data_IF_320271378063
#
_entry.id   IF_320271378063
#
_cell.length_a   1.000
_cell.length_b   1.000
_cell.length_c   1.000
_cell.angle_alpha   90.00
_cell.angle_beta   90.00
_cell.angle_gamma   90.00
#
_symmetry.space_group_name_H-M   'P 1'
#
loop_
_entity.id
_entity.type
_entity.pdbx_description
1 polymer ?
#
# COMPACT_ATOMS: atom_id res chain seq x y z
N UNK A 1 -4.62 -0.15 10.84
CA UNK A 1 -5.31 -0.01 9.92
C UNK A 1 -5.50 1.70 9.67
N UNK A 2 -5.59 1.93 8.22
CA UNK A 2 -5.84 3.82 8.08
C UNK A 2 -7.18 3.71 7.42
N UNK A 3 -7.41 4.99 7.88
CA UNK A 3 -9.14 4.62 7.22
C UNK A 3 -8.81 6.01 6.59
N UNK A 4 -8.55 7.28 6.28
CA UNK A 4 -9.08 8.44 5.90
C UNK A 4 -10.29 8.91 5.62
N UNK A 5 -11.27 9.19 4.07
CA UNK A 5 -12.37 9.58 4.59
C UNK A 5 -13.56 8.27 5.03
N UNK A 6 -12.84 6.86 4.90
CA UNK A 6 -13.74 6.25 5.36
C UNK A 6 -14.06 5.50 6.54
N UNK A 7 -13.40 7.02 7.48
CA UNK A 7 -13.77 6.85 9.07
C UNK A 7 -14.93 7.40 9.30
N UNK A 8 -15.40 7.23 9.98
CA UNK A 8 -17.18 8.13 10.06
C UNK A 8 -17.49 9.21 10.87
N UNK A 9 -16.08 9.83 10.66
CA UNK A 9 -16.35 11.45 10.98
C UNK A 9 -17.84 11.97 11.28
N UNK A 10 -18.03 12.93 12.01
CA UNK A 10 -19.27 13.82 12.42
C UNK A 10 -18.69 14.78 13.23
N UNK A 11 -20.26 15.50 13.56
CA UNK A 11 -19.86 17.05 13.82
C UNK A 11 -19.52 17.59 12.90
N UNK A 12 -18.55 18.44 13.49
CA UNK A 12 -18.05 19.66 12.28
C UNK A 12 -16.95 18.90 11.41
N UNK A 13 -16.48 17.43 12.10
CA UNK A 13 -15.78 17.13 10.99
C UNK A 13 -16.52 15.75 9.78
N UNK A 14 -17.58 16.03 9.63
CA UNK A 14 -18.58 15.21 8.95
C UNK A 14 -18.58 15.24 7.02
N UNK A 15 -17.62 16.48 6.43
CA UNK A 15 -17.55 16.89 5.67
C UNK A 15 -16.24 15.75 4.78
N UNK A 16 -16.03 15.31 6.53
CA UNK A 16 -14.12 14.39 5.36
C UNK A 16 -14.70 13.09 5.10
N UNK A 17 -16.02 12.80 5.91
CA UNK A 17 -16.21 11.29 5.91
C UNK A 17 -17.11 11.40 4.01
N UNK A 18 -16.64 10.53 2.83
CA UNK A 18 -17.11 9.74 2.37
C UNK A 18 -18.70 9.26 2.39
N UNK A 19 -19.40 8.96 1.19
CA UNK A 19 -20.84 8.62 1.44
C UNK A 19 -21.16 6.83 2.00
N UNK A 20 -19.63 6.16 1.51
CA UNK A 20 -19.73 5.05 1.52
C UNK A 20 -18.93 4.33 2.90
N UNK A 21 -18.80 6.04 3.69
CA UNK A 21 -17.44 5.39 4.90
C UNK A 21 -18.15 4.08 5.95
N UNK A 22 -17.16 3.75 7.01
CA UNK A 22 -17.69 2.61 7.66
C UNK A 22 -18.91 3.41 8.79
N UNK A 23 -19.54 2.64 9.54
CA UNK A 23 -20.33 3.47 10.64
C UNK A 23 -19.76 2.64 11.72
N UNK A 24 -20.57 3.09 12.73
CA UNK A 24 -19.75 2.97 14.27
C UNK A 24 -19.84 1.41 14.29
N UNK A 25 -20.98 0.39 13.74
CA UNK A 25 -21.49 -0.71 13.98
C UNK A 25 -20.44 -1.65 13.02
N UNK A 26 -20.23 -1.25 11.70
CA UNK A 26 -18.87 -2.13 11.04
C UNK A 26 -17.59 -1.63 11.82
N UNK A 27 -17.08 -0.87 12.31
CA UNK A 27 -16.04 -0.70 12.97
C UNK A 27 -16.41 -1.62 14.01
N UNK A 28 -17.20 -1.84 14.86
CA UNK A 28 -17.35 -2.32 16.14
C UNK A 28 -17.30 -4.11 15.84
N UNK A 29 -17.62 -4.72 14.17
CA UNK A 29 -17.90 -5.79 14.09
C UNK A 29 -16.01 -6.27 13.39
N UNK A 30 -15.92 -5.08 12.69
CA UNK A 30 -14.23 -5.39 12.87
C UNK A 30 -13.16 -5.58 13.70
N UNK A 31 -13.37 -4.68 14.54
CA UNK A 31 -12.75 -5.18 16.16
C UNK A 31 -12.70 -6.52 16.67
N UNK A 32 -14.67 -6.57 16.96
CA UNK A 32 -14.80 -8.35 17.47
C UNK A 32 -14.55 -9.46 16.43
N UNK A 33 -14.24 -8.74 15.07
CA UNK A 33 -13.36 -10.29 14.06
C UNK A 33 -12.03 -9.99 14.79
N UNK A 34 -11.17 -8.84 14.48
CA UNK A 34 -9.64 -8.92 14.74
C UNK A 34 -9.94 -9.67 16.02
N UNK A 35 -10.20 -9.04 17.33
CA UNK A 35 -10.13 -9.63 18.79
C UNK A 35 -10.64 -11.37 18.47
N UNK A 36 -11.57 -11.62 17.95
CA UNK A 36 -11.66 -13.08 18.16
C UNK A 36 -10.40 -14.54 17.53
N UNK A 37 -9.55 -13.55 16.64
CA UNK A 37 -8.43 -14.53 15.92
C UNK A 37 -6.89 -14.05 16.42
N UNK A 38 -7.28 -12.77 17.69
CA UNK A 38 -6.28 -12.84 18.67
C UNK A 38 -5.19 -11.25 17.86
N UNK A 39 -6.25 -10.97 16.75
CA UNK A 39 -5.11 -9.23 16.19
C UNK A 39 -5.47 -7.99 17.12
N UNK A 40 -4.71 -7.13 17.30
CA UNK A 40 -5.05 -6.12 17.82
C UNK A 40 -4.97 -5.03 16.70
N UNK A 41 -6.15 -4.42 17.03
CA UNK A 41 -6.34 -2.81 15.49
C UNK A 41 -5.28 -1.75 16.35
N UNK A 42 -4.68 -1.51 15.38
CA UNK A 42 -3.96 0.22 15.51
C UNK A 42 -4.19 0.35 14.69
N UNK A 43 -5.22 1.70 15.05
CA UNK A 43 -5.88 2.57 13.84
C UNK A 43 -4.97 4.05 13.48
N UNK A 44 -4.27 4.36 12.22
CA UNK A 44 -3.82 4.98 11.73
C UNK A 44 -4.30 6.21 11.56
N UNK A 45 -4.04 7.57 11.19
CA UNK A 45 -4.61 8.59 11.16
C UNK A 45 -3.40 9.48 10.70
N UNK A 46 -3.14 10.18 9.73
CA UNK A 46 -2.56 10.92 8.98
C UNK A 46 -2.55 12.44 9.25
N UNK A 47 -1.98 12.79 10.13
CA UNK A 47 -1.61 14.10 10.72
C UNK A 47 -0.72 15.29 10.35
N UNK A 48 0.10 15.25 8.93
CA UNK A 48 1.52 15.60 8.50
C UNK A 48 1.15 15.99 6.91
N UNK A 49 1.66 14.90 6.42
CA UNK A 49 1.69 14.42 4.87
C UNK A 49 0.38 13.89 4.49
N UNK A 50 -0.08 13.21 3.15
CA UNK A 50 -1.05 12.53 2.95
C UNK A 50 -2.65 13.01 3.78
N UNK A 51 -2.48 14.24 3.25
CA UNK A 51 -4.11 15.03 3.97
C UNK A 51 -4.99 15.38 2.91
N UNK A 52 -4.72 14.58 2.10
CA UNK A 52 -5.77 15.70 0.97
C UNK A 52 -7.25 14.93 0.88
N UNK A 53 -7.32 13.80 1.57
CA UNK A 53 -8.81 13.55 2.09
C UNK A 53 -9.53 14.56 3.19
N UNK A 54 -8.49 15.60 3.69
CA UNK A 54 -9.08 16.44 4.30
C UNK A 54 -9.24 18.20 3.70
N UNK A 55 -7.99 18.03 2.93
CA UNK A 55 -7.65 19.18 2.48
C UNK A 55 -8.45 19.56 1.30
N UNK A 56 -8.49 18.66 0.33
CA UNK A 56 -9.63 18.78 -0.48
C UNK A 56 -10.92 19.98 -0.47
N UNK A 57 -11.30 19.78 0.88
CA UNK A 57 -12.62 20.35 0.96
C UNK A 57 -12.44 22.04 1.31
N UNK A 58 -13.21 22.77 1.11
CA UNK A 58 -13.02 24.19 1.19
C UNK A 58 -12.89 24.62 2.40
N UNK A 59 -13.92 23.93 3.40
CA UNK A 59 -13.75 24.44 5.04
C UNK A 59 -12.05 24.14 5.55
N UNK A 60 -11.28 23.54 4.91
CA UNK A 60 -10.15 23.24 5.68
C UNK A 60 -8.73 23.81 4.19
N UNK A 61 -9.25 23.89 3.39
CA UNK A 61 -8.10 24.96 2.35
C UNK A 61 -7.21 25.88 2.90
N UNK A 62 -7.37 26.67 3.89
CA UNK A 62 -6.89 27.79 4.58
C UNK A 62 -5.72 27.06 5.41
N UNK A 63 -5.91 25.62 5.45
CA UNK A 63 -4.95 24.82 6.14
C UNK A 63 -3.89 24.42 5.67
N UNK A 64 -3.99 24.38 4.47
CA UNK A 64 -2.62 23.96 3.39
C UNK A 64 -1.50 24.79 3.58
N UNK A 65 -0.68 23.92 3.13
CA UNK A 65 0.96 24.42 3.70
C UNK A 65 1.14 25.30 2.33
N UNK A 66 0.71 24.55 1.75
CA UNK A 66 0.83 25.58 0.14
C UNK A 66 -0.47 25.35 -0.53
N UNK A 67 -1.40 26.59 -0.92
CA UNK A 67 -2.49 26.72 -1.63
C UNK A 67 -2.76 26.06 -2.67
N UNK A 68 -1.36 25.39 -3.45
CA UNK A 68 -1.95 24.73 -4.57
C UNK A 68 -1.59 23.44 -4.41
N UNK A 69 -1.46 22.79 -3.08
CA UNK A 69 -1.29 21.41 -2.96
C UNK A 69 -2.00 21.08 -1.88
N UNK A 70 -2.52 20.06 -1.65
CA UNK A 70 -3.82 19.50 -0.61
C UNK A 70 -2.87 18.22 0.48
N UNK A 71 -1.88 17.95 0.08
CA UNK A 71 -0.81 16.92 0.46
C UNK A 71 -0.47 17.38 2.63
N UNK A 72 -0.30 18.58 2.22
CA UNK A 72 0.44 18.99 3.84
C UNK A 72 -0.22 19.87 4.72
N UNK A 73 -0.89 19.24 5.76
CA UNK A 73 -0.82 20.13 6.48
C UNK A 73 -0.11 21.42 7.40
N UNK A 74 -0.69 22.67 7.58
CA UNK A 74 0.49 23.91 8.01
C UNK A 74 0.86 23.55 9.59
N UNK A 75 1.84 23.21 9.98
CA UNK A 75 2.17 22.89 11.50
C UNK A 75 2.29 23.79 12.49
N UNK A 76 2.12 25.23 11.94
CA UNK A 76 2.41 26.43 12.28
C UNK A 76 0.60 27.18 12.49
N UNK A 77 -0.41 26.25 11.73
CA UNK A 77 -1.44 26.60 12.08
C UNK A 77 -2.75 26.37 13.79
N UNK A 78 -2.82 27.50 14.60
CA UNK A 78 -3.33 26.56 15.47
C UNK A 78 -4.50 26.04 14.90
N UNK A 79 -5.18 26.22 13.68
CA UNK A 79 -6.52 25.52 13.39
C UNK A 79 -6.44 24.17 12.71
N UNK A 80 -5.18 23.86 12.59
CA UNK A 80 -4.65 22.66 12.24
C UNK A 80 -4.68 21.52 12.84
N UNK A 81 -3.97 22.39 13.97
CA UNK A 81 -3.95 21.38 15.70
C UNK A 81 -5.35 21.23 16.34
N UNK A 82 -6.18 22.01 15.71
CA UNK A 82 -7.37 21.74 16.14
C UNK A 82 -8.22 20.27 15.52
N UNK A 83 -7.66 20.69 13.94
CA UNK A 83 -8.17 19.48 13.15
C UNK A 83 -7.87 18.27 13.89
N UNK A 84 -6.70 18.07 13.79
CA UNK A 84 -5.69 17.41 14.13
C UNK A 84 -6.32 16.70 15.67
N UNK A 85 -6.38 17.74 16.60
CA UNK A 85 -7.26 17.16 17.90
C UNK A 85 -8.67 16.48 17.71
N UNK A 86 -9.25 16.99 17.06
CA UNK A 86 -10.98 16.59 16.92
C UNK A 86 -10.85 15.03 16.08
N UNK A 87 -10.10 15.08 15.14
CA UNK A 87 -10.13 13.45 14.54
C UNK A 87 -9.42 12.56 15.46
N UNK A 88 -8.36 12.30 16.50
CA UNK A 88 -7.78 11.97 17.34
C UNK A 88 -8.68 11.77 18.14
N UNK A 89 -9.26 12.51 18.97
CA UNK A 89 -10.57 12.46 19.73
C UNK A 89 -12.14 11.32 19.00
N UNK A 90 -12.47 11.70 17.95
CA UNK A 90 -13.17 10.99 17.54
C UNK A 90 -12.48 9.44 17.18
N UNK A 91 -11.37 9.35 16.74
CA UNK A 91 -10.55 7.79 16.79
C UNK A 91 -10.60 7.58 18.10
N UNK A 92 -10.25 8.09 18.78
CA UNK A 92 -10.56 7.39 20.47
C UNK A 92 -11.73 6.99 21.12
N UNK A 93 -12.46 7.67 20.72
CA UNK A 93 -13.54 7.19 20.74
C UNK A 93 -14.59 6.20 20.66
N UNK A 94 -14.21 5.41 18.97
CA UNK A 94 -14.24 4.38 18.52
C UNK A 94 -13.28 3.32 18.77
N UNK A 95 -12.25 3.65 19.23
CA UNK A 95 -10.82 2.72 19.77
C UNK A 95 -10.55 2.81 21.17
N UNK A 96 -11.97 3.11 21.95
CA UNK A 96 -11.31 3.49 23.67
C UNK A 96 -10.62 2.33 24.39
N UNK A 97 -10.48 1.26 23.70
CA UNK A 97 -9.62 0.06 24.60
C UNK A 97 -8.46 -0.06 23.90
N UNK A 98 -7.86 0.36 22.55
CA UNK A 98 -6.62 0.55 21.94
C UNK A 98 -5.50 1.46 22.79
N UNK A 99 -4.51 0.69 22.81
CA UNK A 99 -3.13 1.40 23.59
C UNK A 99 -2.05 1.91 22.65
N UNK A 100 -2.19 1.79 21.52
CA UNK A 100 -1.71 2.27 20.16
C UNK A 100 -2.45 3.37 18.99
N UNK A 101 -1.63 4.01 18.84
CA UNK A 101 -2.01 5.34 17.67
C UNK A 101 -0.93 5.29 16.55
N UNK A 102 -1.15 5.35 15.49
CA UNK A 102 -0.16 5.25 14.27
C UNK A 102 -0.78 7.13 14.08
N UNK A 103 0.47 7.70 14.35
CA UNK A 103 0.08 9.27 13.43
C UNK A 103 0.23 9.66 12.16
N UNK A 104 0.82 8.77 11.65
CA UNK A 104 1.43 8.95 10.06
C UNK A 104 2.31 9.87 10.09
N UNK A 105 2.47 11.29 9.60
CA UNK A 105 3.73 11.98 9.77
C UNK A 105 4.82 11.36 8.40
N UNK A 106 3.98 11.08 7.75
CA UNK A 106 5.61 10.73 6.65
C UNK A 106 4.72 11.62 5.06
N UNK A 107 5.89 12.11 4.26
CA UNK A 107 6.20 12.45 3.00
C UNK A 107 5.42 13.80 2.86
N UNK A 108 5.27 14.47 4.01
CA UNK A 108 4.80 16.28 3.81
C UNK A 108 6.16 16.66 3.40
N UNK A 109 5.47 16.68 1.55
CA UNK A 109 6.38 17.79 1.29
C UNK A 109 6.80 19.26 0.99
N UNK A 110 5.74 19.77 0.55
CA UNK A 110 5.36 21.14 0.61
C UNK A 110 5.20 21.59 2.14
N UNK A 111 6.95 21.76 2.53
CA UNK A 111 6.45 22.25 4.09
C UNK A 111 7.71 23.48 4.48
N UNK A 112 7.21 24.90 5.24
CA UNK A 112 7.52 25.64 5.25
C UNK A 112 7.28 27.15 4.40
N UNK A 113 6.18 26.89 3.58
CA UNK A 113 5.83 27.39 2.83
C UNK A 113 4.97 28.55 3.16
N UNK A 114 3.86 28.38 3.89
CA UNK A 114 3.10 29.02 4.72
C UNK A 114 3.40 30.71 5.09
N UNK A 115 2.67 31.18 5.32
CA UNK A 115 3.74 32.91 6.06
C UNK A 115 4.01 32.41 8.17
N UNK A 116 2.96 31.68 8.31
CA UNK A 116 3.40 31.10 9.54
C UNK A 116 4.71 30.56 9.80
N UNK A 117 4.96 29.25 9.05
CA UNK A 117 5.83 28.57 8.95
C UNK A 117 7.15 29.71 8.45
N UNK A 118 7.14 30.34 7.65
CA UNK A 118 8.05 31.14 7.38
C UNK A 118 8.62 32.09 8.16
N UNK A 119 7.72 32.84 9.36
CA UNK A 119 7.67 33.10 10.48
C UNK A 119 8.61 32.55 11.00
N UNK A 120 8.26 31.44 11.40
CA UNK A 120 8.87 30.38 12.60
C UNK A 120 10.43 30.22 12.54
N UNK A 121 10.38 29.75 10.87
CA UNK A 121 12.00 29.30 10.43
C UNK A 121 12.74 30.61 10.23
N UNK A 122 12.18 31.59 10.28
CA UNK A 122 13.08 32.76 10.36
C UNK A 122 13.73 33.40 12.01
N UNK A 123 12.36 33.13 12.55
CA UNK A 123 12.65 33.74 14.20
C UNK A 123 13.15 32.42 15.17
N UNK A 124 12.46 31.37 15.27
CA UNK A 124 13.00 30.61 16.36
C UNK A 124 13.45 29.09 15.96
N UNK A 125 13.14 28.75 14.65
CA UNK A 125 14.06 27.41 13.80
C UNK A 125 15.33 27.86 13.01
N UNK A 126 15.69 28.81 13.44
CA UNK A 126 17.12 29.53 12.52
C UNK A 126 16.92 28.85 11.26
N UNK A 127 15.85 28.81 10.56
CA UNK A 127 15.82 28.10 9.25
C UNK A 127 15.61 26.88 8.87
N UNK A 128 15.71 26.07 9.89
CA UNK A 128 15.61 24.50 9.70
C UNK A 128 14.37 23.78 9.88
N UNK A 129 13.95 23.76 9.04
CA UNK A 129 12.43 22.47 8.01
C UNK A 129 12.42 21.67 9.11
N UNK A 130 13.55 21.02 9.12
CA UNK A 130 13.82 19.64 10.32
C UNK A 130 13.12 19.71 11.57
N UNK A 131 13.58 20.59 11.91
CA UNK A 131 12.74 21.39 13.40
C UNK A 131 11.56 21.62 13.75
N UNK A 132 11.16 22.28 12.65
CA UNK A 132 9.72 22.56 12.05
C UNK A 132 8.62 21.29 12.08
N UNK A 133 9.51 20.11 11.01
CA UNK A 133 8.72 18.52 11.26
C UNK A 133 9.00 18.15 12.57
N UNK A 134 10.24 18.31 13.23
CA UNK A 134 10.29 17.47 14.75
C UNK A 134 9.11 18.10 15.55
N UNK A 135 9.04 19.41 15.78
CA UNK A 135 8.09 20.21 16.68
C UNK A 135 7.13 19.74 16.45
N UNK A 136 6.28 19.62 15.03
CA UNK A 136 4.71 18.85 14.70
C UNK A 136 4.58 17.54 15.20
N UNK A 137 5.52 16.93 15.14
CA UNK A 137 5.32 15.65 15.19
C UNK A 137 5.29 15.22 16.99
N UNK A 138 6.32 15.77 17.66
CA UNK A 138 6.50 16.18 18.84
C UNK A 138 5.11 16.72 19.35
N UNK A 139 4.43 17.55 18.97
CA UNK A 139 3.29 17.83 19.26
C UNK A 139 2.15 17.09 19.35
N UNK A 140 1.83 16.48 18.15
CA UNK A 140 0.91 15.51 17.94
C UNK A 140 1.05 14.28 18.82
N UNK A 141 2.26 14.05 18.42
CA UNK A 141 2.72 12.86 20.12
C UNK A 141 1.90 12.69 21.03
N UNK A 142 2.91 14.00 21.79
CA UNK A 142 2.28 14.37 23.22
C UNK A 142 0.98 14.66 23.26
N UNK A 143 -0.23 14.89 22.49
CA UNK A 143 -1.29 15.30 22.46
C UNK A 143 -2.20 13.53 22.62
N UNK A 144 -1.61 13.12 21.68
CA UNK A 144 -2.27 11.64 21.71
C UNK A 144 -1.91 11.00 23.41
N UNK A 145 -0.72 11.02 23.18
CA UNK A 145 -0.55 9.97 24.86
C UNK A 145 -1.48 11.25 26.27
N UNK A 146 -1.04 12.73 25.96
CA UNK A 146 -1.23 13.36 27.26
C UNK A 146 -2.70 13.74 27.57
N UNK A 147 -3.19 13.77 25.85
CA UNK A 147 -5.19 14.67 25.93
C UNK A 147 -5.88 13.20 26.05
N UNK A 148 -5.38 11.91 25.00
CA UNK A 148 -6.05 11.17 24.79
C UNK A 148 -5.98 9.91 25.16
N UNK A 149 -4.81 9.42 26.26
CA UNK A 149 -4.89 8.69 26.58
C UNK A 149 -3.85 7.38 26.00
N UNK A 150 -3.51 7.10 24.91
CA UNK A 150 -2.94 6.05 24.16
C UNK A 150 -1.52 6.33 25.05
N UNK A 151 -1.01 4.86 25.16
CA UNK A 151 0.39 4.57 25.65
C UNK A 151 1.41 4.87 24.23
N UNK A 152 1.42 4.34 23.41
CA UNK A 152 2.22 3.73 22.72
C UNK A 152 1.85 4.97 21.55
N UNK A 153 2.40 5.61 20.81
CA UNK A 153 2.52 6.50 19.38
C UNK A 153 3.53 6.04 18.92
N UNK A 154 3.24 5.54 17.36
CA UNK A 154 3.70 5.64 15.99
C UNK A 154 4.01 6.19 14.94
N UNK A 155 4.88 6.53 14.28
CA UNK A 155 4.60 7.47 13.68
C UNK A 155 5.96 6.89 12.54
N UNK A 156 5.78 7.40 11.14
CA UNK A 156 6.68 7.14 9.80
C UNK A 156 7.57 7.68 10.07
N UNK A 157 8.95 6.84 9.69
CA UNK A 157 10.45 7.76 10.06
C UNK A 157 11.16 8.40 8.48
N UNK A 158 9.97 7.98 7.38
CA UNK A 158 10.43 8.50 6.19
C UNK A 158 11.13 9.70 5.78
N UNK A 159 9.98 10.87 6.33
CA UNK A 159 10.26 12.05 6.61
C UNK A 159 11.42 12.84 7.18
N UNK A 160 12.23 11.84 7.64
CA UNK A 160 13.45 11.67 8.50
C UNK A 160 15.13 11.29 7.39
N UNK A 161 14.53 10.55 6.58
CA UNK A 161 15.54 10.05 5.64
C UNK A 161 15.87 10.77 4.51
N UNK A 162 15.09 11.92 4.35
CA UNK A 162 15.94 12.69 3.19
C UNK A 162 16.98 13.25 2.80
N UNK A 163 17.81 12.90 3.51
CA UNK A 163 18.88 13.26 4.02
C UNK A 163 19.83 12.69 2.25
N UNK A 164 19.34 12.38 1.33
CA UNK A 164 19.79 11.99 -0.18
C UNK A 164 19.79 10.51 -0.26
N UNK A 165 19.71 9.90 -1.39
CA UNK A 165 20.29 8.37 -1.64
C UNK A 165 20.30 7.40 -1.15
N UNK A 166 19.32 6.78 -0.25
CA UNK A 166 18.55 5.51 0.21
C UNK A 166 19.60 5.05 1.21
N UNK A 167 20.98 5.56 1.55
CA UNK A 167 21.63 4.73 2.75
C UNK A 167 21.33 5.51 4.00
N UNK A 168 21.15 4.33 4.66
CA UNK A 168 20.96 4.90 6.03
C UNK A 168 22.00 5.34 7.10
N UNK A 169 21.92 6.89 7.64
CA UNK A 169 23.03 7.48 8.13
C UNK A 169 24.03 6.85 8.75
N UNK A 170 25.12 6.66 8.87
CA UNK A 170 26.01 5.74 9.91
C UNK A 170 25.55 6.26 11.28
N UNK A 171 25.00 4.83 12.48
CA UNK A 171 25.31 5.07 13.76
C UNK A 171 23.52 5.67 13.85
N UNK A 172 22.65 5.12 12.91
CA UNK A 172 21.38 5.83 12.96
C UNK A 172 20.67 4.48 13.89
N UNK A 173 20.67 3.31 13.94
CA UNK A 173 20.24 2.34 14.63
C UNK A 173 20.90 2.59 16.53
N UNK A 174 22.03 2.84 16.31
CA UNK A 174 22.73 3.19 17.71
C UNK A 174 21.94 4.22 18.27
N UNK A 175 21.46 5.89 17.60
CA UNK A 175 20.92 6.95 18.06
C UNK A 175 19.50 6.59 18.01
N UNK A 176 18.76 5.41 17.63
CA UNK A 176 17.20 5.56 17.44
C UNK A 176 17.19 4.52 18.31
N UNK A 177 18.05 3.40 19.13
CA UNK A 177 17.66 2.66 20.95
C UNK A 177 17.95 3.72 21.86
N UNK A 178 18.32 4.46 21.27
CA UNK A 178 19.02 5.57 22.59
C UNK A 178 17.46 5.78 22.83
N UNK A 179 16.54 6.36 21.91
CA UNK A 179 15.42 7.71 22.08
C UNK A 179 14.17 6.46 22.07
N UNK A 180 14.06 5.73 20.87
CA UNK A 180 12.71 4.84 20.83
C UNK A 180 12.63 3.52 21.41
N UNK A 181 12.03 2.71 21.72
CA UNK A 181 11.33 1.59 23.21
C UNK A 181 11.54 0.54 22.03
N UNK A 182 10.97 1.26 20.82
CA UNK A 182 9.86 -0.25 19.87
C UNK A 182 10.51 0.56 18.61
N UNK A 183 11.28 -0.34 17.72
CA UNK A 183 11.53 -0.12 16.71
C UNK A 183 10.87 -1.10 15.80
N UNK A 184 9.98 -0.78 14.53
CA UNK A 184 9.60 -1.31 13.01
C UNK A 184 10.20 -1.09 11.93
N UNK A 185 10.34 -2.68 11.13
CA UNK A 185 10.86 -2.09 9.71
C UNK A 185 9.20 -1.93 8.62
N UNK A 186 9.42 -1.16 8.13
CA UNK A 186 8.07 -1.22 7.39
C UNK A 186 8.33 -1.50 5.94
N UNK A 187 7.91 -2.26 5.54
CA UNK A 187 8.10 -3.07 4.09
C UNK A 187 6.34 -3.04 3.39
N UNK A 188 6.35 -3.52 2.23
CA UNK A 188 4.63 -3.62 1.79
C UNK A 188 4.51 -5.29 1.03
N UNK A 189 3.67 -5.29 0.93
CA UNK A 189 2.93 -6.81 0.62
C UNK A 189 2.17 -6.58 -0.98
N UNK A 190 1.79 -5.78 -1.40
CA UNK A 190 1.34 -5.11 -2.50
C UNK A 190 1.22 -3.70 -2.59
N UNK A 191 0.95 -3.14 -3.59
CA UNK A 191 0.88 -1.71 -4.29
C UNK A 191 1.64 -1.00 -4.55
N UNK A 192 3.05 -1.92 -4.69
CA UNK A 192 4.40 -1.23 -4.85
C UNK A 192 5.18 -1.74 -5.86
N UNK A 193 4.40 -2.68 -7.05
CA UNK A 193 5.04 -2.88 -8.46
C UNK A 193 4.94 -2.33 -9.32
N UNK A 194 3.96 -1.19 -9.40
CA UNK A 194 3.73 -0.22 -10.73
C UNK A 194 2.52 0.67 -10.92
N UNK A 195 2.22 1.29 -11.89
CA UNK A 195 1.21 2.29 -12.02
C UNK A 195 0.07 1.28 -12.01
N UNK A 196 -0.20 0.46 -12.87
CA UNK A 196 -1.20 -0.62 -13.71
C UNK A 196 -1.18 -1.73 -13.00
N UNK A 197 0.00 -2.62 -12.36
CA UNK A 197 -0.16 -3.79 -11.89
C UNK A 197 -1.17 -4.18 -11.17
N UNK A 198 -1.34 -5.58 -11.86
CA UNK A 198 -3.10 -6.12 -11.64
C UNK A 198 -2.43 -7.54 -10.43
N UNK A 199 -1.12 -8.10 -10.14
CA UNK A 199 -0.33 -8.89 -10.09
C UNK A 199 0.26 -8.35 -8.35
N UNK A 200 0.87 -8.91 -7.81
CA UNK A 200 1.69 -8.87 -7.02
C UNK A 200 2.93 -9.81 -7.34
N UNK A 201 4.02 -9.03 -7.55
CA UNK A 201 5.46 -10.02 -7.14
C UNK A 201 6.25 -10.37 -6.30
N UNK A 202 5.74 -11.38 -5.54
CA UNK A 202 6.07 -11.88 -4.60
C UNK A 202 7.52 -11.76 -4.53
N UNK A 203 8.28 -12.24 -5.22
CA UNK A 203 9.54 -12.23 -5.25
C UNK A 203 10.33 -11.23 -4.84
N UNK A 204 10.10 -10.36 -5.52
CA UNK A 204 10.45 -8.32 -5.38
C UNK A 204 10.12 -8.08 -3.87
N UNK A 205 8.77 -8.26 -3.15
CA UNK A 205 8.76 -7.83 -1.64
C UNK A 205 9.42 -8.89 -0.46
N UNK A 206 9.96 -9.97 -1.13
CA UNK A 206 10.61 -10.90 0.07
C UNK A 206 12.40 -10.51 -0.17
N UNK A 207 12.56 -9.80 -1.62
CA UNK A 207 14.08 -9.23 -1.26
C UNK A 207 13.94 -8.31 -0.28
N UNK A 208 13.28 -7.07 -0.39
CA UNK A 208 13.05 -6.17 0.52
C UNK A 208 12.86 -6.88 2.20
N UNK A 209 12.44 -7.86 2.15
CA UNK A 209 12.53 -8.66 3.78
C UNK A 209 13.10 -9.31 3.94
N UNK A 210 14.38 -9.97 2.91
CA UNK A 210 15.76 -10.46 2.94
C UNK A 210 16.64 -9.02 3.68
N UNK A 211 16.55 -7.97 2.80
CA UNK A 211 17.82 -6.90 3.33
C UNK A 211 17.19 -6.27 4.43
N UNK A 212 16.15 -6.40 4.64
CA UNK A 212 15.91 -6.39 6.31
C UNK A 212 16.60 -7.47 7.28
N UNK A 213 16.68 -8.39 7.01
CA UNK A 213 16.91 -9.59 7.55
C UNK A 213 18.83 -9.12 8.15
N UNK A 214 19.73 -8.93 6.53
CA UNK A 214 20.56 -8.63 6.77
C UNK A 214 21.01 -7.30 7.92
N UNK A 215 20.25 -6.42 7.45
CA UNK A 215 20.24 -5.14 8.18
C UNK A 215 20.31 -5.40 9.32
N UNK A 216 19.34 -6.30 10.03
CA UNK A 216 19.00 -6.30 11.28
C UNK A 216 20.60 -7.01 11.86
N UNK A 217 20.89 -8.33 11.53
CA UNK A 217 22.47 -8.87 11.80
C UNK A 217 23.57 -7.71 11.66
N UNK A 218 23.59 -6.57 10.33
CA UNK A 218 24.26 -6.06 10.86
C UNK A 218 24.40 -4.61 12.12
N UNK A 219 22.93 -4.95 12.77
CA UNK A 219 23.19 -3.83 13.32
C UNK A 219 22.47 -4.55 14.99
N UNK A 220 22.08 -5.62 14.96
CA UNK A 220 22.00 -6.10 16.09
C UNK A 220 22.05 -5.93 17.50
N UNK A 221 23.21 -5.37 17.71
CA UNK A 221 23.28 -5.21 19.04
C UNK A 221 22.97 -4.10 19.90
N UNK A 222 22.27 -3.15 18.64
CA UNK A 222 21.36 -1.86 18.58
C UNK A 222 19.92 -2.47 18.77
N UNK A 223 19.60 -3.12 18.06
CA UNK A 223 18.05 -3.78 17.13
C UNK A 223 17.61 -5.02 17.91
N UNK A 224 18.51 -6.25 18.89
CA UNK A 224 18.23 -7.14 19.62
C UNK A 224 16.99 -6.99 20.26
N UNK A 225 17.26 -5.63 21.38
CA UNK A 225 15.85 -5.32 22.56
C UNK A 225 15.00 -4.53 21.97
N UNK A 226 14.75 -3.66 20.69
CA UNK A 226 14.00 -2.81 20.20
C UNK A 226 13.47 -2.91 19.35
N UNK A 227 13.90 -4.35 17.97
CA UNK A 227 13.10 -4.16 16.92
C UNK A 227 11.90 -5.14 17.64
N UNK A 228 10.98 -4.28 17.09
CA UNK A 228 9.43 -5.16 18.09
C UNK A 228 8.72 -6.23 16.63
N UNK A 229 8.89 -5.82 15.55
CA UNK A 229 8.16 -6.75 14.42
C UNK A 229 8.81 -5.61 12.75
N UNK A 230 7.79 -6.23 12.18
CA UNK A 230 7.87 -6.03 10.80
C UNK A 230 6.01 -5.43 10.46
N UNK A 231 6.27 -4.06 10.08
CA UNK A 231 4.79 -3.52 9.43
C UNK A 231 4.95 -3.64 7.69
N UNK A 232 3.94 -4.26 7.44
CA UNK A 232 3.05 -5.12 6.01
C UNK A 232 2.33 -3.89 5.28
N UNK A 233 2.81 -2.68 4.58
CA UNK A 233 1.46 -2.13 4.02
C UNK A 233 0.76 -2.52 2.77
N UNK A 234 -0.21 -2.55 2.07
CA UNK A 234 -1.06 -2.86 1.42
C UNK A 234 -1.07 -1.31 0.49
N UNK A 235 -0.61 -0.85 -0.09
CA UNK A 235 -1.22 0.40 -0.53
C UNK A 235 -2.24 -0.02 -1.57
N UNK A 236 -3.55 0.52 -2.28
CA UNK A 236 -4.39 0.66 -2.86
C UNK A 236 -4.02 1.48 -4.33
N UNK A 237 -3.12 2.16 -4.29
CA UNK A 237 -2.43 2.90 -5.66
C UNK A 237 -0.84 2.87 -5.40
N UNK A 238 -0.37 2.97 -6.86
CA UNK A 238 0.83 3.00 -6.45
C UNK A 238 1.51 5.04 -6.35
N UNK A 239 0.98 5.52 -6.24
CA UNK A 239 0.67 6.99 -5.93
C UNK A 239 -0.57 7.25 -6.06
N UNK A 240 -0.99 8.62 -5.14
CA UNK A 240 -2.34 9.28 -5.17
C UNK A 240 -3.09 9.65 -6.79
N UNK A 241 -2.57 10.13 -7.66
CA UNK A 241 -3.36 9.62 -8.66
C UNK A 241 -3.64 9.01 -9.89
N UNK A 242 -2.92 7.91 -9.54
CA UNK A 242 -2.78 6.94 -10.17
C UNK A 242 -3.71 5.96 -10.07
N UNK A 243 -4.09 4.32 -10.83
CA UNK A 243 -4.84 3.70 -10.89
C UNK A 243 -5.11 3.08 -10.02
N UNK A 244 -5.85 2.44 -9.32
CA UNK A 244 -6.13 1.19 -8.46
C UNK A 244 -4.95 -0.38 -9.08
N UNK A 245 -4.27 -0.22 -8.22
CA UNK A 245 -3.31 -1.38 -8.40
C UNK A 245 -3.84 -2.86 -7.35
N UNK A 246 -3.43 -3.98 -7.68
CA UNK A 246 -2.96 -5.30 -6.87
C UNK A 246 -4.34 -5.41 -5.66
N UNK A 247 -5.19 -5.46 -6.11
CA UNK A 247 -6.46 -5.19 -5.48
C UNK A 247 -6.59 -6.60 -4.03
N UNK A 248 -6.68 -6.04 -3.14
CA UNK A 248 -6.96 -6.98 -1.59
C UNK A 248 -6.58 -8.60 -2.02
N UNK A 249 -7.57 -9.33 -2.98
CA UNK A 249 -7.15 -10.42 -3.31
C UNK A 249 -5.86 -11.19 -3.68
N UNK A 250 -5.84 -10.23 -4.67
CA UNK A 250 -3.97 -10.50 -5.55
C UNK A 250 -3.02 -10.77 -4.34
N UNK A 251 -3.63 -9.52 -2.95
CA UNK A 251 -1.86 -9.40 -2.35
C UNK A 251 -1.77 -10.26 -1.27
N UNK A 252 -3.23 -11.12 -1.19
CA UNK A 252 -3.50 -12.20 -0.21
C UNK A 252 -1.88 -13.65 0.20
N UNK A 253 -1.34 -14.20 -1.30
CA UNK A 253 -0.69 -14.74 -1.18
C UNK A 253 0.60 -14.02 -0.84
N UNK A 254 0.91 -12.74 -1.45
CA UNK A 254 1.92 -12.20 -0.86
C UNK A 254 1.73 -12.03 0.71
N UNK A 255 1.07 -11.48 1.30
CA UNK A 255 1.20 -11.25 2.59
C UNK A 255 1.56 -12.87 3.65
N UNK A 256 0.86 -14.04 3.10
CA UNK A 256 1.06 -14.99 3.77
C UNK A 256 2.03 -15.47 3.64
N UNK A 257 2.94 -15.60 2.65
CA UNK A 257 4.04 -15.39 2.09
C UNK A 257 5.05 -14.95 2.46
N UNK A 258 5.13 -13.91 3.22
CA UNK A 258 5.94 -12.32 4.40
C UNK A 258 5.40 -12.85 5.41
N UNK A 259 4.39 -12.63 5.67
CA UNK A 259 4.22 -13.17 7.20
C UNK A 259 4.53 -14.46 7.77
N UNK A 260 4.69 -15.53 7.16
CA UNK A 260 4.89 -16.93 7.11
C UNK A 260 6.69 -16.33 7.64
N UNK A 261 7.28 -15.99 6.41
CA UNK A 261 8.72 -15.57 6.47
C UNK A 261 9.14 -15.14 7.45
N UNK A 262 8.49 -14.08 8.40
CA UNK A 262 8.67 -12.96 9.26
C UNK A 262 8.14 -14.06 10.78
N UNK A 263 7.67 -14.31 10.67
CA UNK A 263 7.45 -15.45 11.70
C UNK A 263 8.56 -16.58 12.34
N UNK A 264 9.03 -17.18 11.17
CA UNK A 264 9.74 -17.62 11.17
C UNK A 264 11.49 -16.94 11.31
N UNK A 265 11.53 -16.33 10.92
CA UNK A 265 12.56 -15.46 11.23
C UNK A 265 12.40 -14.56 12.63
N UNK A 266 11.76 -14.19 13.34
CA UNK A 266 11.44 -13.82 14.36
C UNK A 266 11.65 -14.82 15.54
N UNK A 267 11.31 -16.10 15.25
CA UNK A 267 11.39 -17.35 15.75
C UNK A 267 12.31 -18.10 15.92
N UNK A 268 13.65 -17.84 14.64
CA UNK A 268 14.84 -18.06 14.37
C UNK A 268 14.68 -19.98 14.22
N UNK A 269 13.50 -19.81 13.24
CA UNK A 269 13.40 -21.47 12.88
C UNK A 269 14.04 -21.46 11.66
N UNK A 270 14.40 -22.33 10.80
CA UNK A 270 14.66 -22.72 9.36
C UNK A 270 13.45 -22.66 8.32
N UNK A 271 14.08 -21.69 7.45
CA UNK A 271 12.92 -21.10 6.47
C UNK A 271 12.44 -22.38 5.22
N UNK A 272 11.22 -22.64 5.80
CA UNK A 272 10.22 -23.69 4.74
C UNK A 272 8.82 -22.82 4.40
N UNK A 273 9.15 -21.95 3.97
CA UNK A 273 8.19 -20.83 3.78
C UNK A 273 7.28 -20.91 2.70
N UNK A 274 7.50 -21.29 1.69
CA UNK A 274 7.06 -22.10 0.87
C UNK A 274 6.08 -23.29 0.76
N UNK A 275 6.18 -24.08 1.42
CA UNK A 275 6.20 -25.22 1.83
C UNK A 275 4.62 -24.71 2.74
N UNK A 276 4.94 -23.86 4.10
CA UNK A 276 4.17 -23.38 4.97
C UNK A 276 3.04 -22.77 4.84
N UNK A 277 3.42 -22.10 3.37
CA UNK A 277 2.41 -20.89 2.63
C UNK A 277 1.56 -21.87 1.91
N UNK A 278 2.31 -22.98 1.19
CA UNK A 278 0.98 -23.98 0.34
C UNK A 278 0.22 -24.73 1.32
N UNK A 279 0.59 -25.30 2.60
CA UNK A 279 0.00 -25.17 3.44
C UNK A 279 -1.40 -24.47 4.06
N UNK A 280 -1.19 -23.48 4.54
CA UNK A 280 -1.78 -22.09 5.21
C UNK A 280 -2.98 -22.24 4.33
N UNK A 281 -2.63 -21.59 2.65
CA UNK A 281 -3.31 -21.43 1.74
C UNK A 281 -4.07 -23.10 1.12
N UNK A 282 -3.94 -23.57 1.81
CA UNK A 282 -4.51 -24.80 1.69
C UNK A 282 -4.93 -25.36 -0.13
N UNK A 283 -3.34 -25.08 -0.92
CA UNK A 283 -3.27 -25.46 -2.24
C UNK A 283 -3.26 -27.12 -2.46
N UNK A 284 -3.37 -27.29 -3.79
CA UNK A 284 -4.04 -28.90 -3.95
C UNK A 284 -2.51 -29.37 -4.46
N UNK A 285 -1.92 -28.01 -5.07
CA UNK A 285 -0.38 -28.91 -5.72
C UNK A 285 0.52 -28.13 -5.28
N UNK A 286 1.77 -28.83 -5.09
CA UNK A 286 3.35 -28.31 -4.63
C UNK A 286 3.48 -27.52 -5.96
N UNK A 287 3.56 -25.88 -5.65
CA UNK A 287 3.79 -24.80 -6.67
C UNK A 287 5.45 -24.60 -6.55
N UNK A 288 6.03 -25.13 -7.43
CA UNK A 288 7.76 -24.70 -7.69
C UNK A 288 7.85 -23.00 -8.55
N UNK A 289 8.58 -22.35 -8.06
CA UNK A 289 8.89 -21.20 -9.08
C UNK A 289 9.40 -22.06 -10.70
N UNK A 290 8.85 -21.89 -11.44
CA UNK A 290 9.25 -22.38 -13.18
C UNK A 290 8.82 -21.20 -13.42
N UNK A 291 10.12 -20.19 -14.06
CA UNK A 291 9.79 -19.64 -15.19
C UNK A 291 8.85 -20.51 -16.72
N UNK A 292 7.94 -20.56 -16.90
CA UNK A 292 7.02 -21.02 -17.73
C UNK A 292 7.65 -20.15 -18.77
N UNK A 293 7.72 -21.29 -19.89
CA UNK A 293 7.94 -20.32 -21.45
C UNK A 293 6.73 -20.66 -22.13
N UNK A 294 6.16 -19.54 -22.45
CA UNK A 294 5.01 -19.42 -23.60
C UNK A 294 5.30 -19.80 -24.94
N UNK A 295 4.91 -20.27 -25.58
CA UNK A 295 5.63 -20.89 -26.75
C UNK A 295 4.07 -20.51 -27.34
N UNK A 296 3.86 -20.03 -28.70
CA UNK A 296 3.05 -19.05 -29.46
C UNK A 296 3.64 -18.78 -30.94
N UNK A 297 2.79 -19.80 -31.63
CA UNK A 297 3.24 -19.67 -33.20
C UNK A 297 4.79 -20.04 -33.77
N UNK A 298 5.24 -20.96 -32.75
CA UNK A 298 6.78 -20.90 -33.05
C UNK A 298 7.71 -19.98 -32.18
N UNK A 299 7.39 -19.08 -31.68
CA UNK A 299 8.02 -18.01 -31.11
C UNK A 299 8.31 -18.11 -29.83
N UNK A 300 9.47 -18.23 -28.57
CA UNK A 300 9.15 -18.43 -27.16
C UNK A 300 9.50 -17.22 -26.20
N UNK A 301 8.62 -17.07 -25.69
CA UNK A 301 8.46 -15.69 -25.03
C UNK A 301 8.93 -16.01 -23.62
N UNK A 302 9.26 -15.66 -22.75
CA UNK A 302 9.74 -15.76 -21.22
C UNK A 302 8.58 -14.83 -20.66
N UNK A 303 7.84 -15.81 -20.12
CA UNK A 303 6.49 -15.46 -19.02
C UNK A 303 6.97 -16.12 -18.07
N UNK A 304 7.00 -15.03 -16.60
CA UNK A 304 7.25 -15.58 -15.23
C UNK A 304 5.77 -15.13 -14.80
N UNK A 305 5.12 -16.29 -14.82
CA UNK A 305 3.72 -16.08 -13.11
C UNK A 305 5.00 -17.13 -12.43
N UNK A 306 5.10 -16.25 -11.33
CA UNK A 306 6.03 -16.54 -10.14
C UNK A 306 5.19 -18.06 -9.52
N UNK A 307 3.98 -17.89 -9.12
CA UNK A 307 2.66 -18.75 -8.82
C UNK A 307 1.99 -19.17 -9.76
N UNK A 308 1.19 -20.04 -9.38
CA UNK A 308 -0.52 -20.71 -9.98
C UNK A 308 -0.69 -20.24 -8.58
N UNK A 309 -1.93 -19.60 -7.65
CA UNK A 309 -2.81 -19.59 -6.79
C UNK A 309 -3.87 -20.24 -6.74
N UNK A 310 -4.53 -19.98 -8.12
CA UNK A 310 -5.99 -20.58 -8.43
C UNK A 310 -6.47 -21.53 -8.06
N UNK A 311 -5.68 -22.73 -7.31
CA UNK A 311 -5.81 -24.03 -6.61
C UNK A 311 -6.01 -23.75 -5.37
N UNK A 312 -5.42 -22.57 -4.80
CA UNK A 312 -5.29 -22.37 -2.92
C UNK A 312 -6.76 -22.16 -3.17
N UNK A 313 -6.88 -22.15 -1.44
CA UNK A 313 -8.44 -21.60 -0.61
C UNK A 313 -7.84 -20.48 0.24
N UNK A 314 -8.68 -19.29 -0.54
CA UNK A 314 -7.90 -18.47 0.52
C UNK A 314 -9.55 -16.90 -0.28
N UNK A 315 -9.41 -16.23 0.72
CA UNK A 315 -10.89 -15.32 0.36
C UNK A 315 -10.44 -14.39 -0.73
N UNK A 316 -11.17 -14.49 -1.61
CA UNK A 316 -10.93 -14.02 -2.78
C UNK A 316 -10.18 -14.54 -3.65
N UNK A 317 -10.10 -15.77 -3.55
CA UNK A 317 -9.48 -16.91 -5.06
C UNK A 317 -10.24 -16.83 -5.95
N UNK A 318 -11.26 -16.96 -6.40
CA UNK A 318 -12.18 -17.02 -7.41
C UNK A 318 -11.85 -15.43 -8.01
N UNK A 319 -11.83 -14.38 -7.36
CA UNK A 319 -11.62 -13.14 -8.30
C UNK A 319 -9.62 -12.86 -8.63
N UNK A 320 -8.87 -13.22 -7.71
CA UNK A 320 -7.58 -13.81 -7.85
C UNK A 320 -7.54 -14.68 -8.90
N UNK A 321 -8.19 -16.21 -9.46
CA UNK A 321 -8.50 -16.79 -10.91
C UNK A 321 -8.62 -15.45 -11.92
N UNK A 322 -9.50 -14.69 -11.89
CA UNK A 322 -10.00 -14.25 -12.89
C UNK A 322 -9.41 -13.04 -13.56
N UNK A 323 -8.84 -12.45 -12.57
CA UNK A 323 -7.33 -11.36 -13.04
C UNK A 323 -6.32 -12.48 -13.39
N UNK A 324 -6.15 -13.06 -13.18
CA UNK A 324 -5.06 -14.16 -13.53
C UNK A 324 -5.41 -14.56 -15.15
N UNK A 325 -6.22 -14.53 -15.38
CA UNK A 325 -6.63 -15.32 -16.84
C UNK A 325 -7.40 -13.90 -17.61
N UNK A 326 -7.09 -12.86 -16.90
CA UNK A 326 -7.45 -11.60 -17.24
C UNK A 326 -5.87 -11.15 -18.23
N UNK A 327 -4.98 -11.60 -17.20
CA UNK A 327 -3.67 -10.84 -17.73
C UNK A 327 -3.29 -11.73 -18.84
N UNK A 328 -2.85 -13.20 -18.79
CA UNK A 328 -3.05 -13.64 -19.93
C UNK A 328 -3.42 -13.67 -21.28
N UNK A 329 -4.93 -13.15 -21.10
CA UNK A 329 -5.45 -12.76 -22.46
C UNK A 329 -4.92 -11.98 -23.16
N UNK A 330 -4.60 -10.68 -21.95
CA UNK A 330 -4.37 -9.50 -22.42
C UNK A 330 -2.87 -9.83 -23.17
N UNK A 331 -1.81 -10.81 -22.59
CA UNK A 331 -0.67 -10.86 -23.11
C UNK A 331 -0.53 -11.79 -24.22
N UNK A 332 -1.67 -13.10 -24.59
CA UNK A 332 -1.68 -13.57 -25.70
C UNK A 332 -2.21 -12.43 -26.92
N UNK A 333 -2.79 -11.16 -26.33
CA UNK A 333 -3.44 -10.25 -27.80
C UNK A 333 -2.39 -9.00 -27.80
N UNK A 334 -1.66 -9.30 -26.56
CA UNK A 334 -0.20 -8.35 -26.95
C UNK A 334 0.45 -9.27 -28.16
N UNK A 335 1.07 -10.22 -27.86
CA UNK A 335 1.94 -11.24 -28.47
C UNK A 335 1.35 -11.68 -29.82
N UNK A 336 -0.02 -11.63 -29.90
CA UNK A 336 -0.74 -11.48 -31.32
C UNK A 336 -0.67 -10.52 -32.21
N UNK A 337 -0.56 -8.85 -31.85
CA UNK A 337 -0.35 -7.88 -32.31
C UNK A 337 1.07 -7.85 -32.69
N UNK A 338 1.98 -7.98 -32.17
CA UNK A 338 3.34 -8.25 -32.23
C UNK A 338 3.51 -9.40 -33.25
N UNK A 339 3.27 -10.07 -33.15
CA UNK A 339 3.12 -11.69 -34.34
C UNK A 339 2.50 -10.73 -36.51
N UNK A 340 1.82 -9.66 -35.89
CA UNK A 340 0.57 -9.27 -37.42
C UNK A 340 1.54 -8.00 -37.53
N UNK A 341 2.70 -7.63 -36.86
CA UNK A 341 3.49 -6.76 -37.52
C UNK A 341 4.39 -7.29 -38.66
N UNK A 342 4.19 -8.79 -38.47
CA UNK A 342 5.46 -9.68 -39.23
C UNK A 342 4.57 -10.40 -40.16
N UNK A 343 3.43 -10.83 -39.88
CA UNK A 343 2.66 -11.85 -40.77
C UNK A 343 1.33 -11.31 -41.51
N UNK A 344 0.66 -11.61 -42.44
CA UNK A 344 -0.39 -11.61 -43.10
C UNK A 344 -1.95 -11.21 -41.99
N UNK A 345 -2.14 -9.67 -42.10
CA UNK A 345 -3.18 -9.15 -41.59
C UNK A 345 -4.76 -10.46 -41.21
N UNK A 346 -5.51 -11.08 -42.40
CA UNK A 346 -6.70 -11.59 -41.91
C UNK A 346 -6.19 -12.90 -40.68
N UNK A 347 -5.73 -13.63 -40.62
CA UNK A 347 -5.91 -14.58 -39.43
C UNK A 347 -5.42 -14.30 -38.59
N UNK A 348 -4.73 -13.28 -37.96
CA UNK A 348 -4.66 -12.36 -36.56
C UNK A 348 -5.66 -11.82 -36.42
N UNK A 349 -6.20 -10.81 -37.14
CA UNK A 349 -7.57 -10.01 -36.64
C UNK A 349 -8.50 -11.30 -36.24
N UNK A 350 -8.94 -12.36 -37.04
CA UNK A 350 -9.88 -13.37 -36.37
C UNK A 350 -9.44 -13.57 -34.99
N UNK A 351 -8.51 -13.89 -34.69
CA UNK A 351 -7.86 -14.21 -33.49
C UNK A 351 -8.09 -13.02 -32.14
N UNK A 352 -7.64 -11.95 -32.90
CA UNK A 352 -8.00 -11.19 -32.02
C UNK A 352 -9.56 -10.17 -31.66
N UNK A 353 -10.26 -10.71 -32.51
CA UNK A 353 -11.61 -10.85 -32.41
C UNK A 353 -12.55 -11.63 -31.27
N UNK A 354 -11.69 -12.75 -31.37
CA UNK A 354 -12.07 -13.81 -30.60
C UNK A 354 -11.70 -13.77 -29.35
N UNK A 355 -9.99 -13.11 -29.36
CA UNK A 355 -9.57 -12.22 -27.82
C UNK A 355 -11.16 -11.23 -26.75
N UNK A 356 -11.46 -10.64 -28.03
CA UNK A 356 -12.10 -9.67 -27.62
C UNK A 356 -13.55 -9.63 -26.77
N UNK A 357 -14.04 -11.43 -27.76
CA UNK A 357 -15.28 -11.58 -27.11
C UNK A 357 -15.03 -12.17 -25.75
N UNK A 358 -14.04 -13.18 -25.67
CA UNK A 358 -13.54 -13.66 -24.54
C UNK A 358 -12.96 -12.60 -23.05
N UNK A 359 -12.80 -11.30 -23.93
CA UNK A 359 -12.43 -10.47 -22.70
C UNK A 359 -13.68 -9.69 -22.39
N UNK A 360 -14.83 -9.64 -23.20
CA UNK A 360 -15.73 -9.20 -22.64
C UNK A 360 -16.57 -10.40 -21.70
N UNK A 361 -16.59 -11.56 -21.62
CA UNK A 361 -17.30 -12.22 -20.96
C UNK A 361 -16.58 -12.28 -19.29
N UNK A 362 -14.92 -12.61 -19.70
CA UNK A 362 -14.59 -12.19 -18.49
C UNK A 362 -14.39 -10.90 -18.01
N UNK A 363 -14.71 -9.80 -18.16
CA UNK A 363 -15.02 -8.63 -18.03
C UNK A 363 -16.27 -8.66 -17.08
N UNK A 364 -16.86 -9.02 -17.28
CA UNK A 364 -18.62 -9.04 -16.84
C UNK A 364 -18.52 -10.46 -15.68
N UNK A 365 -17.49 -11.49 -15.44
CA UNK A 365 -17.52 -12.30 -14.11
C UNK A 365 -16.44 -11.37 -13.19
N UNK A 366 -15.61 -10.61 -13.78
CA UNK A 366 -14.95 -10.16 -12.57
C UNK A 366 -15.41 -8.88 -11.95
N UNK A 367 -16.48 -8.05 -12.61
CA UNK A 367 -17.36 -6.85 -12.08
C UNK A 367 -17.93 -7.70 -10.68
N UNK A 368 -18.65 -8.63 -11.22
CA UNK A 368 -19.77 -9.52 -10.22
C UNK A 368 -19.02 -9.53 -8.87
N UNK A 369 -17.82 -10.44 -9.25
CA UNK A 369 -16.99 -10.50 -8.77
C UNK A 369 -16.38 -9.46 -7.25
N UNK A 370 -15.71 -8.74 -8.17
CA UNK A 370 -15.64 -7.20 -7.01
C UNK A 370 -16.31 -6.43 -6.46
N UNK A 371 -17.63 -6.95 -6.65
CA UNK A 371 -18.82 -5.99 -6.32
C UNK A 371 -18.98 -6.67 -4.98
N UNK A 372 -18.41 -7.83 -4.98
CA UNK A 372 -18.62 -9.08 -3.00
C UNK A 372 -17.19 -8.08 -2.27
N UNK A 373 -16.55 -7.31 -3.05
CA UNK A 373 -15.29 -6.75 -1.95
C UNK A 373 -15.60 -5.55 -1.82
N UNK A 374 -15.99 -4.93 -3.27
CA UNK A 374 -15.50 -3.59 -2.75
C UNK A 374 -17.09 -2.98 -2.94
N UNK A 375 -17.39 -1.66 -3.12
CA UNK A 375 -18.08 -0.45 -3.80
C UNK A 375 -18.40 -0.02 -4.93
N UNK A 376 -19.58 0.13 -5.11
CA UNK A 376 -19.84 0.16 -6.70
C UNK A 376 -18.64 1.23 -7.09
N UNK A 377 -18.54 2.48 -6.77
CA UNK A 377 -17.84 3.40 -7.36
C UNK A 377 -16.26 3.30 -7.25
N UNK A 378 -15.83 1.95 -6.68
CA UNK A 378 -14.24 1.53 -6.79
C UNK A 378 -14.58 0.55 -7.75
N UNK A 379 -15.87 -0.60 -7.77
CA UNK A 379 -15.87 -1.38 -9.33
C UNK A 379 -15.98 -0.68 -10.32
N UNK A 380 -16.59 0.54 -10.34
CA UNK A 380 -16.62 1.46 -11.42
C UNK A 380 -15.07 2.08 -12.13
N UNK A 381 -14.47 2.14 -11.20
CA UNK A 381 -12.97 2.90 -11.57
C UNK A 381 -11.99 2.39 -12.12
N UNK A 382 -12.20 0.73 -11.28
CA UNK A 382 -11.26 -0.16 -11.97
C UNK A 382 -11.81 -1.30 -12.95
N UNK A 383 -12.62 -0.85 -13.38
CA UNK A 383 -13.27 -1.32 -14.60
C UNK A 383 -12.88 -0.14 -15.65
N UNK A 384 -13.05 1.09 -15.43
CA UNK A 384 -12.63 1.84 -16.52
C UNK A 384 -11.04 1.76 -16.69
N UNK A 385 -10.69 1.67 -15.96
CA UNK A 385 -8.70 1.57 -15.83
C UNK A 385 -8.25 0.35 -16.22
N UNK A 386 -9.09 -1.10 -15.90
CA UNK A 386 -8.34 -1.91 -16.76
C UNK A 386 -9.96 -2.43 -17.71
N UNK A 387 -10.41 -1.96 -17.99
CA UNK A 387 -11.39 -2.44 -18.79
C UNK A 387 -10.64 -2.22 -20.62
N UNK A 388 -9.77 -2.07 -20.78
CA UNK A 388 -9.31 -2.65 -22.35
C UNK A 388 -8.46 -4.03 -22.31
N UNK A 389 -8.64 -4.21 -23.34
CA UNK A 389 -8.14 -5.43 -23.54
C UNK A 389 -6.24 -5.09 -24.35
N UNK A 390 -6.10 -3.91 -24.71
CA UNK A 390 -5.23 -3.21 -25.09
C UNK A 390 -4.17 -2.45 -24.78
N UNK A 391 -4.03 -2.57 -23.43
CA UNK A 391 -3.44 -1.56 -21.84
C UNK A 391 -2.30 -1.96 -22.12
N UNK A 392 -1.64 -2.84 -22.87
CA UNK A 392 -0.03 -3.12 -22.12
C UNK A 392 0.64 -2.25 -23.25
N UNK A 393 1.75 -1.68 -22.85
CA UNK A 393 3.21 -0.98 -23.77
C UNK A 393 3.47 -2.11 -24.23
N UNK A 394 4.53 -1.91 -25.35
CA UNK A 394 5.84 -3.30 -25.33
C UNK A 394 6.71 -3.61 -24.84
N UNK A 395 7.25 -2.26 -23.75
CA UNK A 395 7.81 -1.92 -22.99
C UNK A 395 7.56 -2.98 -21.53
N UNK A 396 6.28 -3.39 -21.41
CA UNK A 396 5.40 -4.05 -20.21
C UNK A 396 5.77 -5.20 -20.34
N UNK A 397 5.80 -5.97 -21.07
CA UNK A 397 5.62 -7.25 -22.21
C UNK A 397 7.42 -7.88 -22.28
N UNK A 398 8.21 -6.98 -22.09
CA UNK A 398 9.83 -7.41 -22.15
C UNK A 398 10.01 -7.86 -23.71
N UNK A 399 8.88 -7.59 -24.53
CA UNK A 399 9.32 -7.72 -26.35
C UNK A 399 10.14 -6.84 -26.49
N UNK A 400 10.70 -7.60 -27.99
CA UNK A 400 12.11 -6.92 -28.32
C UNK A 400 10.59 -5.88 -29.11
N UNK A 401 11.60 -4.87 -29.42
CA UNK A 401 11.33 -3.49 -30.29
C UNK A 401 11.19 -3.81 -31.82
N UNK A 402 10.43 -4.24 -32.71
CA UNK A 402 10.23 -4.38 -34.07
C UNK A 402 11.67 -3.60 -34.61
N UNK A 403 12.38 -3.59 -35.33
CA UNK A 403 13.65 -2.91 -36.35
C UNK A 403 12.91 -2.09 -36.90
N UNK A 404 13.05 -0.70 -36.80
CA UNK A 404 11.76 -0.16 -37.79
C UNK A 404 13.31 0.19 -38.84
N UNK A 405 12.83 -0.55 -39.78
CA UNK A 405 13.60 -0.86 -40.94
C UNK A 405 13.19 0.21 -41.89
#
# INVERSE_FOLDING_TARGET
MEYEDMFPYSFGLSVLRRKTAFDEMTTKQLKESANAIGLNIIPLIQTFGHFEFALKHQEFSSLREDPNWMDTICPSNERSIWLIREMISQIRHLHHDEKSIHIGCDEAYHIGLDKACQLRLNTTLNGSIDRLKLEHISRVARMAKEEFGFEQVLVWYDILTWLGQGIFPDGLFERFSQVFDNIYFAGAFKGADGISQQFVHIERYMQTLRSYQKLYHQNEKYLKDRLTGIILTGWQRYSHTTPLCELLPAGIPSLARQAISVSQWMNKKEERTDQFMQEFLNCSVRHSTSATKFVHKGFTFPFVFEFKFSDCQFPGVELYSEIEELNLLRWKAAIERYISNIETENETQNELEKMEEEFRKLRKTIASLLGHFFYEDTVDEWLAQHGHLNRFNDDDLGLPRPNRL
#
